data_IF_404902667377
#
_entry.id   IF_404902667377
#
_cell.length_a   1.000
_cell.length_b   1.000
_cell.length_c   1.000
_cell.angle_alpha   90.00
_cell.angle_beta   90.00
_cell.angle_gamma   90.00
#
_symmetry.space_group_name_H-M   'P 1'
#
loop_
_entity.id
_entity.type
_entity.pdbx_description
1 polymer ?
#
# COMPACT_ATOMS: atom_id res chain seq x y z
N UNK A 1 -20.20 36.32 -22.63
CA UNK A 1 -19.94 35.08 -22.27
C UNK A 1 -18.91 34.71 -21.53
N UNK A 2 -19.12 34.43 -19.65
CA UNK A 2 -18.22 34.78 -18.99
C UNK A 2 -17.82 33.28 -18.40
N UNK A 3 -16.52 32.77 -18.08
CA UNK A 3 -15.84 31.53 -17.85
C UNK A 3 -16.69 31.19 -16.44
N UNK A 4 -16.96 30.19 -16.53
CA UNK A 4 -17.87 29.42 -15.46
C UNK A 4 -16.61 28.68 -14.19
N UNK A 5 -15.41 28.64 -14.16
CA UNK A 5 -15.00 28.04 -13.36
C UNK A 5 -13.40 28.88 -13.40
N UNK A 6 -12.37 28.94 -12.37
CA UNK A 6 -11.25 29.23 -11.78
C UNK A 6 -10.34 28.26 -11.61
N UNK A 7 -9.25 28.18 -12.86
CA UNK A 7 -8.42 26.95 -12.71
C UNK A 7 -7.21 26.95 -11.86
N UNK A 8 -7.74 26.84 -10.24
CA UNK A 8 -6.85 26.57 -9.37
C UNK A 8 -5.97 25.25 -9.62
N UNK A 9 -3.95 25.65 -9.56
CA UNK A 9 -3.32 24.89 -9.92
C UNK A 9 -3.56 24.19 -8.66
N UNK A 10 -3.98 22.17 -8.74
CA UNK A 10 -3.95 21.29 -8.00
C UNK A 10 -2.74 20.71 -7.70
N UNK A 11 -2.04 20.94 -6.68
CA UNK A 11 -0.84 20.19 -6.33
C UNK A 11 -1.27 18.76 -6.31
N UNK A 12 -0.71 17.85 -6.80
CA UNK A 12 -0.40 16.87 -6.57
C UNK A 12 0.00 16.74 -5.11
N UNK A 13 -0.46 15.86 -4.08
CA UNK A 13 0.51 15.36 -3.04
C UNK A 13 1.89 14.68 -3.53
N UNK A 14 3.20 15.05 -3.31
CA UNK A 14 4.12 14.19 -3.69
C UNK A 14 4.44 13.00 -3.32
N UNK A 15 4.65 11.72 -4.19
CA UNK A 15 4.78 10.38 -3.96
C UNK A 15 4.35 10.73 -2.63
N UNK A 16 3.62 9.46 -1.78
CA UNK A 16 3.65 9.04 -0.76
C UNK A 16 4.98 8.61 0.32
N UNK A 17 5.93 9.53 0.58
CA UNK A 17 6.74 9.09 1.37
C UNK A 17 6.96 8.00 2.03
N UNK A 18 7.45 6.81 1.73
CA UNK A 18 7.89 5.55 2.52
C UNK A 18 7.83 6.06 3.60
N UNK A 19 7.32 6.35 5.15
CA UNK A 19 7.45 6.96 6.41
C UNK A 19 7.96 5.06 7.04
N UNK A 20 8.54 5.33 8.25
CA UNK A 20 8.64 4.49 9.20
C UNK A 20 7.79 3.58 9.36
N UNK A 21 6.49 4.27 9.17
CA UNK A 21 5.40 3.15 9.24
C UNK A 21 4.76 2.80 8.06
N UNK A 22 5.50 3.06 7.23
CA UNK A 22 4.75 2.47 5.55
C UNK A 22 5.52 2.67 4.76
N UNK A 23 6.06 1.32 4.24
CA UNK A 23 6.71 0.67 2.71
C UNK A 23 6.17 0.09 1.82
N UNK A 24 5.87 0.76 0.67
CA UNK A 24 5.78 0.62 -0.38
C UNK A 24 6.38 -0.24 -1.79
N UNK A 25 5.95 -1.56 -2.36
CA UNK A 25 6.44 -1.78 -3.37
C UNK A 25 5.90 -2.26 -4.88
N UNK A 26 6.07 -2.23 -5.57
CA UNK A 26 5.60 -2.88 -7.23
C UNK A 26 3.74 -2.79 -6.66
N UNK A 27 2.85 -2.17 -6.60
CA UNK A 27 1.42 -2.16 -6.81
C UNK A 27 1.07 -2.98 -4.77
N UNK A 28 1.84 -3.00 -4.13
CA UNK A 28 1.64 -3.08 -2.91
C UNK A 28 2.18 -2.21 -2.00
N UNK A 29 1.81 -2.28 -0.92
CA UNK A 29 1.98 -1.29 0.49
C UNK A 29 2.17 -1.94 1.70
N UNK A 30 2.76 -2.02 2.52
CA UNK A 30 2.66 -2.57 4.00
C UNK A 30 2.81 -1.20 4.99
N UNK A 31 1.71 -0.74 5.96
CA UNK A 31 1.76 -0.28 6.74
C UNK A 31 1.41 -0.22 8.03
N UNK A 32 2.13 -0.49 9.08
CA UNK A 32 1.89 -0.12 10.33
C UNK A 32 0.82 0.97 10.87
N UNK A 33 -0.19 0.61 11.59
CA UNK A 33 -1.20 1.35 12.11
C UNK A 33 -1.36 1.41 13.83
N UNK A 34 -0.58 2.33 14.42
CA UNK A 34 -0.55 1.84 15.84
C UNK A 34 -0.11 0.78 16.15
N UNK A 35 -0.24 -0.24 16.76
CA UNK A 35 -0.24 -1.87 17.25
C UNK A 35 -0.47 -2.58 15.93
N UNK A 36 -0.70 -2.84 15.24
CA UNK A 36 -1.53 -3.42 14.15
C UNK A 36 -0.63 -2.91 12.59
N UNK A 37 -0.50 -4.42 12.03
CA UNK A 37 -0.24 -4.30 10.57
C UNK A 37 -0.37 -4.79 9.58
N UNK A 38 -0.39 -4.05 8.56
CA UNK A 38 -1.59 -4.56 7.55
C UNK A 38 -0.49 -4.14 5.99
N UNK A 39 -0.79 -5.56 5.38
CA UNK A 39 -0.50 -6.03 3.79
C UNK A 39 -1.47 -5.32 2.71
N UNK A 40 -1.05 -4.12 2.45
CA UNK A 40 -2.39 -3.72 1.09
C UNK A 40 -1.60 -3.85 -0.02
N UNK A 41 -2.67 -4.99 -1.58
CA UNK A 41 -2.26 -4.97 -2.17
C UNK A 41 -3.34 -4.89 -3.56
N UNK A 42 -3.33 -4.57 -4.46
CA UNK A 42 -4.29 -4.90 -5.71
C UNK A 42 -4.48 -5.91 -6.12
N UNK A 43 -5.84 -6.80 -6.05
CA UNK A 43 -6.15 -8.13 -6.73
C UNK A 43 -6.23 -7.66 -7.89
N UNK A 44 -5.98 -8.56 -8.67
CA UNK A 44 -6.29 -8.45 -10.17
C UNK A 44 -7.40 -9.05 -10.38
N UNK A 45 -8.34 -9.28 -10.00
CA UNK A 45 -9.94 -9.32 -9.76
C UNK A 45 -10.70 -8.49 -10.57
N UNK A 46 -11.94 -8.57 -11.34
CA UNK A 46 -11.95 -8.05 -12.50
C UNK A 46 -12.40 -6.28 -11.56
N UNK A 47 -12.59 -5.79 -10.97
CA UNK A 47 -12.35 -4.24 -10.48
C UNK A 47 -11.30 -3.69 -10.09
N UNK A 48 -10.16 -4.47 -9.89
CA UNK A 48 -8.65 -4.01 -9.51
C UNK A 48 -8.89 -3.90 -7.31
N UNK A 49 -10.08 -4.54 -6.80
CA UNK A 49 -10.41 -4.60 -5.38
C UNK A 49 -9.20 -4.22 -4.94
N UNK A 50 -9.02 -3.39 -4.15
CA UNK A 50 -7.91 -3.33 -2.86
C UNK A 50 -7.99 -3.94 -1.98
N UNK A 51 -7.17 -4.99 -1.53
CA UNK A 51 -7.36 -6.07 -0.55
C UNK A 51 -6.36 -5.28 1.03
N UNK A 52 -6.76 -5.47 1.73
CA UNK A 52 -5.90 -5.46 3.28
C UNK A 52 -6.05 -6.45 4.01
N UNK A 53 -4.66 -6.77 4.53
CA UNK A 53 -4.69 -8.46 5.09
C UNK A 53 -3.94 -7.72 6.23
N UNK A 54 -4.45 -8.17 7.80
CA UNK A 54 -3.51 -8.32 8.54
C UNK A 54 -2.14 -8.65 9.01
N UNK A 55 -1.29 -8.21 9.34
CA UNK A 55 -0.06 -8.85 9.11
C UNK A 55 0.45 -9.07 10.78
N UNK A 56 1.91 -9.56 10.97
CA UNK A 56 2.29 -9.73 12.20
C UNK A 56 3.46 -8.57 12.28
N UNK A 57 3.83 -7.84 13.28
CA UNK A 57 4.87 -7.09 13.29
C UNK A 57 6.37 -7.46 12.30
N UNK A 58 6.80 -9.05 12.88
CA UNK A 58 7.56 -9.67 12.42
C UNK A 58 7.92 -9.81 10.53
N UNK A 59 6.51 -9.72 9.77
CA UNK A 59 6.67 -10.43 8.78
C UNK A 59 6.50 -8.49 8.27
N UNK A 60 6.16 -7.97 8.68
CA UNK A 60 6.23 -5.75 8.61
C UNK A 60 7.66 -6.01 8.49
N UNK A 61 8.68 -6.00 9.24
CA UNK A 61 9.99 -5.81 9.53
C UNK A 61 10.99 -7.00 8.49
N UNK A 62 10.28 -8.10 7.98
CA UNK A 62 11.43 -9.07 7.45
C UNK A 62 10.86 -8.49 5.97
N UNK A 63 9.68 -7.68 5.50
CA UNK A 63 9.70 -7.17 4.15
C UNK A 63 10.40 -6.23 4.07
N UNK A 64 10.24 -4.95 4.95
CA UNK A 64 11.14 -3.90 4.86
C UNK A 64 12.59 -4.22 5.12
N UNK A 65 13.12 -5.19 5.70
CA UNK A 65 13.95 -5.87 5.22
C UNK A 65 14.47 -6.33 3.98
N UNK A 66 14.12 -6.77 3.02
CA UNK A 66 13.76 -7.88 1.72
C UNK A 66 14.41 -9.25 2.37
N UNK A 67 13.69 -9.30 3.48
CA UNK A 67 13.99 -10.87 3.70
C UNK A 67 12.75 -11.77 3.30
N UNK A 68 11.51 -11.03 2.81
CA UNK A 68 10.05 -11.93 2.63
C UNK A 68 9.49 -10.71 1.26
N UNK A 69 9.46 -11.43 0.15
CA UNK A 69 8.89 -11.17 -0.51
C UNK A 69 7.69 -11.07 -0.94
N UNK A 70 6.40 -10.28 -1.72
CA UNK A 70 5.18 -10.24 -1.98
C UNK A 70 4.93 -11.58 -2.14
N UNK A 71 5.23 -12.52 -3.17
CA UNK A 71 4.67 -13.50 -3.44
C UNK A 71 4.60 -14.58 -1.77
N UNK A 72 5.82 -14.65 -1.15
CA UNK A 72 5.82 -15.06 -0.27
C UNK A 72 4.85 -14.68 1.11
N UNK A 73 4.88 -13.56 0.91
CA UNK A 73 3.36 -13.34 2.01
C UNK A 73 2.22 -13.31 1.31
N UNK A 74 1.80 -13.39 0.05
CA UNK A 74 0.59 -13.73 -0.46
C UNK A 74 0.75 -14.93 -0.43
N UNK A 75 1.65 -15.84 -0.33
CA UNK A 75 1.30 -17.19 0.08
C UNK A 75 1.02 -17.23 1.28
N UNK A 76 1.80 -17.22 2.13
CA UNK A 76 1.55 -17.12 4.02
C UNK A 76 0.21 -16.82 4.23
N UNK A 77 -0.25 -15.81 3.54
CA UNK A 77 -1.57 -15.04 3.92
C UNK A 77 -2.55 -15.65 3.16
N UNK A 78 -2.63 -16.73 2.23
CA UNK A 78 -3.25 -17.47 1.21
C UNK A 78 -4.14 -16.46 0.53
N UNK A 79 -3.54 -15.39 -0.14
CA UNK A 79 -3.78 -14.25 -0.61
C UNK A 79 -3.56 -14.25 -2.08
N UNK A 80 -4.10 -13.69 -3.28
CA UNK A 80 -4.32 -13.39 -4.38
C UNK A 80 -4.39 -12.81 -5.18
#
# INVERSE_FOLDING_TARGET
>A
MGKYYEEVPFDYPTDPKSSDNEFFGSGWSVKRDGTKYYFCYISGQLQGAFQKVEITASDFEDIKKGNMSFDEICRKYQVH
#
